data_IF_355896264606
#
_entry.id   IF_355896264606
#
_cell.length_a   1.000
_cell.length_b   1.000
_cell.length_c   1.000
_cell.angle_alpha   90.00
_cell.angle_beta   90.00
_cell.angle_gamma   90.00
#
_symmetry.space_group_name_H-M   'P 1'
#
loop_
_entity.id
_entity.type
_entity.pdbx_description
1 polymer ?
#
# COMPACT_ATOMS: atom_id res chain seq x y z
N UNK A 1 -24.44 13.98 7.13
CA UNK A 1 -23.47 14.17 6.68
C UNK A 1 -22.44 14.18 7.21
N UNK A 2 -21.56 12.83 7.31
CA UNK A 2 -20.74 12.86 8.35
C UNK A 2 -19.20 13.79 7.77
N UNK A 3 -18.72 14.88 8.84
CA UNK A 3 -17.61 15.81 8.38
C UNK A 3 -16.46 14.99 8.33
N UNK A 4 -16.23 14.23 6.86
CA UNK A 4 -15.02 13.80 6.38
C UNK A 4 -14.36 14.79 6.24
N UNK A 5 -12.97 14.50 7.28
CA UNK A 5 -11.81 15.07 7.23
C UNK A 5 -11.09 15.02 5.89
N UNK A 6 -10.13 16.26 5.56
CA UNK A 6 -9.55 16.13 4.43
C UNK A 6 -8.41 14.37 4.41
N UNK A 7 -7.92 14.41 5.29
CA UNK A 7 -6.89 13.41 6.27
C UNK A 7 -7.77 11.73 5.56
N UNK A 8 -8.80 11.86 6.10
CA UNK A 8 -10.11 10.78 5.77
C UNK A 8 -10.41 10.19 4.48
N UNK A 9 -10.43 11.53 3.55
CA UNK A 9 -10.49 11.34 2.75
C UNK A 9 -8.82 11.04 1.81
N UNK A 10 -7.79 11.58 1.53
CA UNK A 10 -6.84 10.97 1.43
C UNK A 10 -6.63 9.71 1.86
N UNK A 11 -7.42 9.17 2.90
CA UNK A 11 -6.51 7.84 3.10
C UNK A 11 -7.72 6.25 2.63
N UNK A 12 -8.76 7.21 2.27
CA UNK A 12 -9.83 6.10 2.17
C UNK A 12 -9.28 6.36 -0.11
N UNK A 13 -9.25 7.43 -0.55
CA UNK A 13 -8.64 7.27 -1.21
C UNK A 13 -7.18 6.43 -2.02
N UNK A 14 -6.42 6.56 -0.98
CA UNK A 14 -5.04 5.51 -0.81
C UNK A 14 -5.50 3.99 -0.83
N UNK A 15 -6.80 3.57 0.40
CA UNK A 15 -7.15 2.57 -0.02
C UNK A 15 -8.05 1.91 -1.21
N UNK A 16 -8.89 2.82 -1.74
CA UNK A 16 -9.39 2.42 -3.39
C UNK A 16 -8.74 2.54 -4.49
N UNK A 17 -7.22 3.25 -3.88
CA UNK A 17 -6.36 2.82 -5.83
C UNK A 17 -5.53 1.91 -5.16
N UNK A 18 -5.16 1.38 -3.96
CA UNK A 18 -4.44 0.06 -3.79
C UNK A 18 -5.65 -1.16 -3.81
N UNK A 19 -6.59 -1.03 -3.78
CA UNK A 19 -7.47 -2.11 -4.25
C UNK A 19 -7.83 -2.20 -5.83
N UNK A 20 -7.96 -1.09 -6.46
CA UNK A 20 -8.18 -0.75 -7.71
C UNK A 20 -6.56 -1.76 -8.63
N UNK A 21 -5.48 -1.31 -7.91
CA UNK A 21 -4.24 -1.90 -8.70
C UNK A 21 -3.99 -3.27 -8.44
N UNK A 22 -4.59 -4.21 -7.35
CA UNK A 22 -4.29 -5.22 -6.78
C UNK A 22 -5.42 -6.37 -7.46
N UNK A 23 -6.63 -5.37 -7.50
CA UNK A 23 -7.31 -6.58 -8.47
C UNK A 23 -7.10 -6.57 -10.05
N UNK A 24 -5.96 -5.46 -10.53
CA UNK A 24 -5.55 -5.47 -11.65
C UNK A 24 -4.23 -6.39 -11.98
N UNK A 25 -3.36 -5.98 -11.06
CA UNK A 25 -2.49 -7.18 -10.74
C UNK A 25 -2.77 -9.22 -10.48
N UNK A 26 -3.74 -8.99 -10.14
CA UNK A 26 -4.08 -10.12 -10.06
C UNK A 26 -5.01 -11.38 -10.70
N UNK A 27 -5.17 -10.50 -12.28
CA UNK A 27 -5.36 -10.78 -13.51
C UNK A 27 -3.97 -11.09 -14.02
N UNK A 28 -3.08 -10.63 -14.10
CA UNK A 28 -1.78 -10.77 -14.79
C UNK A 28 -1.23 -12.15 -14.94
N UNK A 29 -0.66 -12.38 -15.96
CA UNK A 29 0.13 -14.00 -16.01
C UNK A 29 1.23 -13.59 -14.98
N UNK A 30 1.94 -14.89 -14.77
CA UNK A 30 2.62 -14.26 -13.66
C UNK A 30 4.42 -14.48 -14.49
N UNK A 31 4.40 -14.59 -15.18
CA UNK A 31 5.90 -13.83 -16.46
C UNK A 31 5.76 -12.25 -16.39
N UNK A 32 4.45 -11.56 -16.51
CA UNK A 32 4.00 -10.45 -16.06
C UNK A 32 4.60 -9.56 -14.96
N UNK A 33 3.96 -10.34 -13.72
CA UNK A 33 4.29 -10.23 -12.39
C UNK A 33 5.69 -10.53 -12.27
N UNK A 34 6.48 -10.90 -12.53
CA UNK A 34 7.93 -11.22 -12.80
C UNK A 34 8.87 -10.00 -13.45
N UNK A 35 8.36 -8.96 -14.31
CA UNK A 35 8.74 -8.11 -14.81
C UNK A 35 9.71 -7.25 -13.77
N UNK A 36 10.70 -6.39 -14.30
CA UNK A 36 11.53 -5.94 -13.25
C UNK A 36 11.06 -4.29 -13.54
N UNK A 37 11.51 -3.57 -12.28
CA UNK A 37 11.23 -2.02 -12.71
C UNK A 37 12.75 -2.00 -13.14
N UNK A 38 12.81 -1.11 -13.53
CA UNK A 38 14.17 -0.54 -14.70
C UNK A 38 14.94 0.46 -13.55
N UNK A 39 16.07 -0.22 -13.73
CA UNK A 39 17.36 -0.05 -12.71
C UNK A 39 17.17 -0.60 -11.32
N UNK A 40 16.20 -1.49 -11.02
CA UNK A 40 16.19 -2.35 -10.04
C UNK A 40 16.38 -3.45 -10.15
N UNK A 41 16.27 -4.20 -9.20
CA UNK A 41 15.66 -5.95 -8.86
C UNK A 41 14.79 -6.34 -8.32
N UNK A 42 13.82 -5.35 -7.82
CA UNK A 42 12.29 -5.50 -7.68
C UNK A 42 11.57 -5.82 -9.21
N UNK A 43 10.93 -6.94 -8.72
CA UNK A 43 9.87 -7.44 -9.81
C UNK A 43 8.62 -6.71 -9.48
N UNK A 44 7.52 -6.64 -10.20
CA UNK A 44 6.22 -5.90 -10.04
C UNK A 44 5.23 -7.00 -8.73
N UNK A 45 6.10 -8.33 -8.92
CA UNK A 45 4.99 -8.67 -7.64
C UNK A 45 5.88 -8.62 -6.14
N UNK A 46 7.59 -8.38 -6.23
CA UNK A 46 8.02 -7.77 -5.32
C UNK A 46 7.78 -6.47 -4.40
N UNK A 47 6.97 -5.42 -5.43
CA UNK A 47 6.96 -4.20 -4.94
C UNK A 47 5.73 -3.88 -4.80
N UNK A 48 4.54 -5.12 -5.30
CA UNK A 48 3.57 -5.13 -4.28
C UNK A 48 3.48 -6.28 -3.25
N UNK A 49 4.27 -6.90 -3.34
CA UNK A 49 4.25 -7.55 -1.67
C UNK A 49 4.93 -6.55 -0.78
N UNK A 50 5.91 -5.87 -1.28
CA UNK A 50 6.26 -4.85 -0.14
C UNK A 50 5.38 -3.72 0.63
N UNK A 51 4.68 -3.19 -0.95
CA UNK A 51 3.13 -1.86 -0.58
C UNK A 51 3.22 -2.81 0.46
N UNK A 52 2.24 -3.93 0.50
CA UNK A 52 1.20 -4.65 1.19
C UNK A 52 1.45 -4.81 2.70
N UNK A 53 2.75 -5.38 2.55
CA UNK A 53 3.67 -5.68 4.16
C UNK A 53 3.61 -4.58 4.92
N UNK A 54 4.40 -3.36 4.08
CA UNK A 54 4.65 -2.54 4.62
C UNK A 54 3.81 -1.54 5.41
N UNK A 55 2.49 -1.77 5.04
CA UNK A 55 1.00 -1.11 5.11
C UNK A 55 0.99 -1.63 6.61
N UNK A 56 0.91 -3.83 6.01
CA UNK A 56 -0.09 -3.98 7.26
C UNK A 56 1.07 -3.85 8.68
N UNK A 57 2.31 -2.96 8.66
CA UNK A 57 3.72 -3.07 9.79
C UNK A 57 3.07 -1.94 10.15
N UNK A 58 2.58 -0.56 9.59
CA UNK A 58 2.23 0.67 9.82
C UNK A 58 0.91 0.39 10.55
N UNK A 59 -0.09 -0.15 10.16
CA UNK A 59 -1.11 -0.64 10.63
C UNK A 59 -0.66 -0.93 12.16
N UNK A 60 -0.10 -2.29 12.71
CA UNK A 60 0.34 -2.40 13.46
C UNK A 60 0.95 -1.57 14.81
N UNK A 61 2.27 -0.91 14.09
CA UNK A 61 2.53 -0.27 14.74
C UNK A 61 1.36 1.02 15.73
N UNK A 62 0.64 1.82 14.52
CA UNK A 62 -0.41 2.62 14.77
C UNK A 62 -1.34 1.90 16.01
N UNK A 63 -1.46 0.68 16.61
CA UNK A 63 -2.18 0.07 17.53
C UNK A 63 -1.04 -0.52 18.30
N UNK A 64 0.27 -0.41 18.15
CA UNK A 64 0.78 -0.88 19.34
C UNK A 64 1.02 -2.30 19.60
N UNK A 65 0.82 -2.88 18.48
CA UNK A 65 1.08 -4.73 17.82
C UNK A 65 2.92 -4.43 17.49
N UNK A 66 2.84 -6.12 17.83
CA UNK A 66 4.59 -6.61 17.20
C UNK A 66 4.42 -6.62 15.67
N UNK A 67 5.25 -6.80 15.06
CA UNK A 67 5.88 -6.54 13.37
C UNK A 67 4.60 -7.95 13.16
N UNK A 68 4.36 -7.60 11.74
CA UNK A 68 3.79 -8.75 11.45
C UNK A 68 4.85 -10.22 10.77
N UNK A 69 4.08 -11.48 10.75
CA UNK A 69 4.98 -12.51 9.99
C UNK A 69 5.62 -12.46 9.02
N UNK A 70 6.55 -13.18 8.51
CA UNK A 70 7.23 -12.92 7.02
C UNK A 70 6.14 -13.66 6.14
N UNK A 71 5.86 -12.86 4.77
CA UNK A 71 4.84 -13.56 4.12
C UNK A 71 6.10 -13.94 3.16
N UNK A 72 5.29 -14.64 2.10
CA UNK A 72 6.14 -15.53 1.15
C UNK A 72 6.14 -14.45 -0.27
N UNK A 73 7.03 -14.03 -0.96
CA UNK A 73 6.54 -13.51 -2.61
C UNK A 73 5.70 -13.96 -3.29
N UNK A 74 4.73 -13.32 -3.74
CA UNK A 74 3.66 -13.63 -4.64
C UNK A 74 4.25 -14.08 -6.04
N UNK A 75 3.93 -15.39 -6.68
CA UNK A 75 4.07 -15.48 -7.97
C UNK A 75 3.25 -15.99 -8.56
N UNK A 76 1.82 -15.81 -8.75
CA UNK A 76 1.01 -15.96 -9.35
C UNK A 76 -0.54 -14.99 -8.99
N UNK A 77 -1.21 -14.23 -9.93
CA UNK A 77 -2.48 -13.67 -9.60
C UNK A 77 -3.24 -14.04 -8.20
N UNK A 78 -3.14 -15.28 -8.17
CA UNK A 78 -3.63 -16.23 -7.32
C UNK A 78 -3.60 -15.53 -5.81
N UNK A 79 -2.06 -15.61 -5.77
CA UNK A 79 -1.44 -15.16 -4.53
C UNK A 79 -1.16 -13.67 -4.43
N UNK A 80 -1.43 -12.91 -5.48
CA UNK A 80 -1.73 -11.21 -5.60
C UNK A 80 -2.97 -11.62 -4.97
N UNK A 81 -4.39 -12.23 -5.11
CA UNK A 81 -5.43 -11.64 -4.26
C UNK A 81 -5.68 -12.07 -3.22
N UNK A 82 -4.67 -12.99 -2.88
CA UNK A 82 -4.69 -12.76 -1.33
C UNK A 82 -4.29 -11.97 -0.55
N UNK A 83 -2.69 -11.55 -1.12
CA UNK A 83 -2.24 -10.16 -0.77
C UNK A 83 -2.61 -8.93 -0.90
N UNK A 84 -3.98 -8.95 -1.74
CA UNK A 84 -5.06 -7.76 -1.78
C UNK A 84 -5.86 -7.37 -0.14
N UNK A 85 -6.08 -9.00 0.03
CA UNK A 85 -6.90 -9.24 1.60
C UNK A 85 -6.44 -8.63 2.56
N UNK A 86 -4.75 -8.78 2.63
CA UNK A 86 -4.12 -7.85 3.68
C UNK A 86 -3.78 -6.57 3.79
N UNK A 87 -3.58 -6.34 2.67
CA UNK A 87 -3.62 -4.78 2.18
C UNK A 87 -5.25 -3.96 2.59
N UNK A 88 -6.32 -4.90 2.51
CA UNK A 88 -7.61 -4.01 2.02
C UNK A 88 -7.46 -3.78 4.10
N UNK A 89 -7.45 -4.63 4.82
CA UNK A 89 -7.10 -5.13 6.57
C UNK A 89 -6.48 -4.07 6.63
N UNK A 90 -5.07 -3.34 6.42
CA UNK A 90 -4.34 -3.03 6.69
C UNK A 90 -4.86 -1.47 6.46
N UNK A 91 -5.45 -1.08 5.29
CA UNK A 91 -5.54 0.16 4.98
C UNK A 91 -6.59 0.58 5.87
N UNK A 92 -7.99 -0.47 6.01
CA UNK A 92 -8.91 -0.17 7.19
C UNK A 92 -8.39 0.36 8.11
N UNK A 93 -7.18 -0.20 8.41
CA UNK A 93 -6.87 -0.17 10.50
C UNK A 93 -5.93 0.76 10.28
N UNK A 94 -5.29 1.53 9.33
CA UNK A 94 -4.53 2.86 9.04
C UNK A 94 -5.39 4.07 9.46
N UNK A 95 -6.65 3.81 8.67
CA UNK A 95 -8.04 4.57 8.43
C UNK A 95 -8.50 4.80 10.17
N UNK A 96 -8.62 3.37 10.93
CA UNK A 96 -9.41 3.67 12.36
C UNK A 96 -8.23 4.17 12.92
N UNK A 97 -6.72 3.68 12.98
CA UNK A 97 -5.34 3.88 13.42
C UNK A 97 -5.33 6.09 13.72
N UNK A 98 -5.81 6.50 12.55
CA UNK A 98 -5.47 7.83 11.67
C UNK A 98 -6.74 8.46 12.86
N UNK A 99 -7.86 8.32 13.11
CA UNK A 99 -9.20 8.84 14.01
C UNK A 99 -8.82 9.19 15.39
N UNK A 100 -7.66 8.08 15.82
CA UNK A 100 -7.19 8.08 17.25
C UNK A 100 -6.65 9.11 17.82
N UNK A 101 -7.22 9.76 18.80
CA UNK A 101 -6.77 11.17 19.25
C UNK A 101 -5.35 11.07 19.65
N UNK A 102 -4.40 12.19 19.84
CA UNK A 102 -3.16 11.87 20.25
C UNK A 102 -1.95 12.07 18.85
N UNK A 103 -0.81 12.82 19.56
CA UNK A 103 0.35 12.88 18.92
C UNK A 103 1.51 12.18 19.62
N UNK A 104 1.11 11.05 20.41
CA UNK A 104 2.46 10.45 21.08
C UNK A 104 3.29 10.22 20.35
N UNK A 105 4.54 9.72 20.59
CA UNK A 105 5.65 9.24 19.84
C UNK A 105 5.42 7.26 19.92
N UNK A 106 5.56 6.54 19.24
CA UNK A 106 5.58 5.40 19.04
C UNK A 106 7.26 4.66 18.91
N UNK A 107 7.09 3.73 19.54
CA UNK A 107 8.67 3.04 19.46
C UNK A 107 8.09 1.71 19.01
N UNK A 108 8.73 1.02 18.00
CA UNK A 108 8.74 -0.47 17.75
C UNK A 108 10.74 -0.78 17.54
N UNK A 109 10.64 -1.99 17.66
CA UNK A 109 12.18 -2.29 16.88
C UNK A 109 11.98 -2.81 15.56
N UNK A 110 13.10 -2.44 15.35
CA UNK A 110 13.21 -2.97 13.44
C UNK A 110 13.79 -4.12 13.42
N UNK A 111 13.45 -4.75 12.20
CA UNK A 111 14.64 -6.46 12.08
C UNK A 111 15.87 -6.31 12.40
N UNK A 112 16.16 -5.35 12.60
CA UNK A 112 18.10 -5.22 13.02
C UNK A 112 18.36 -5.61 14.52
N UNK A 113 16.93 -5.29 14.96
CA UNK A 113 17.30 -4.76 16.26
C UNK A 113 16.65 -3.57 16.87
N UNK A 114 17.72 -2.76 16.20
CA UNK A 114 17.21 -1.03 16.62
C UNK A 114 16.08 -0.65 17.29
N UNK A 115 15.98 0.23 18.53
CA UNK A 115 14.71 0.69 18.41
C UNK A 115 14.42 1.83 17.72
N UNK A 116 13.35 2.21 17.48
CA UNK A 116 13.09 3.59 16.52
C UNK A 116 11.60 4.04 16.71
N UNK A 117 11.81 4.95 17.15
CA UNK A 117 10.57 6.19 17.81
C UNK A 117 10.28 7.20 16.42
N UNK A 118 9.31 7.88 16.51
CA UNK A 118 8.24 8.60 15.61
C UNK A 118 6.90 8.69 15.86
N UNK A 119 6.66 9.79 15.76
CA UNK A 119 5.35 10.52 16.46
C UNK A 119 4.40 9.73 14.86
N UNK A 120 3.39 9.65 15.62
CA UNK A 120 1.85 9.04 15.27
C UNK A 120 2.09 9.15 13.63
N UNK A 121 1.91 10.41 13.01
CA UNK A 121 1.42 11.40 11.97
C UNK A 121 2.01 11.02 11.07
N UNK A 122 3.47 10.45 11.66
CA UNK A 122 5.01 9.93 10.38
C UNK A 122 4.48 9.17 9.90
N UNK A 123 3.77 7.53 10.17
CA UNK A 123 3.99 7.02 9.95
C UNK A 123 2.44 6.81 9.01
N UNK A 124 1.22 7.75 9.37
CA UNK A 124 0.04 8.06 9.04
C UNK A 124 0.64 8.33 7.36
N UNK A 125 1.29 9.53 6.92
CA UNK A 125 1.61 10.13 6.06
C UNK A 125 3.22 9.30 5.15
N UNK A 126 3.69 8.77 6.16
CA UNK A 126 4.58 7.36 5.08
C UNK A 126 3.46 6.25 4.31
N UNK A 127 2.42 5.99 4.93
CA UNK A 127 1.41 4.99 4.18
C UNK A 127 0.97 5.82 3.25
N UNK A 128 0.49 7.17 3.08
CA UNK A 128 -0.10 8.02 1.81
C UNK A 128 0.83 7.77 0.67
N UNK A 129 2.46 8.59 0.97
CA UNK A 129 3.23 8.26 0.18
C UNK A 129 3.99 7.10 -0.31
N UNK A 130 4.36 6.40 0.89
CA UNK A 130 4.94 5.19 0.54
C UNK A 130 3.55 4.78 -0.77
N UNK A 131 2.52 3.91 -0.97
CA UNK A 131 1.56 3.43 -1.39
C UNK A 131 1.64 4.46 -2.91
N UNK A 132 1.32 5.75 -2.68
CA UNK A 132 1.62 6.37 -4.39
C UNK A 132 3.03 6.08 -4.97
N UNK A 133 4.41 5.88 -3.94
CA UNK A 133 5.35 6.28 -4.52
C UNK A 133 5.51 4.36 -5.26
N UNK A 134 5.13 3.65 -4.67
CA UNK A 134 4.61 1.90 -5.50
C UNK A 134 4.22 1.63 -6.42
N UNK A 135 2.74 2.71 -5.87
CA UNK A 135 1.82 2.59 -7.30
C UNK A 135 2.22 3.14 -8.74
N UNK A 136 3.62 3.92 -8.81
CA UNK A 136 4.21 4.98 -9.68
C UNK A 136 5.11 3.84 -10.16
N UNK A 137 5.52 3.13 -9.37
CA UNK A 137 7.02 2.32 -9.80
C UNK A 137 6.75 0.71 -10.61
N UNK A 138 5.02 0.06 -10.13
CA UNK A 138 4.36 -0.82 -10.66
C UNK A 138 4.32 -0.24 -12.09
N UNK A 139 3.45 0.70 -12.09
CA UNK A 139 3.10 1.29 -13.33
C UNK A 139 4.39 1.67 -14.41
N UNK A 140 5.56 1.84 -13.95
CA UNK A 140 6.40 2.54 -14.62
C UNK A 140 7.13 1.08 -15.32
N UNK A 141 6.91 0.24 -14.13
CA UNK A 141 7.68 -1.36 -14.55
C UNK A 141 7.01 -2.34 -15.85
N UNK A 142 5.43 -2.32 -15.43
CA UNK A 142 4.75 -2.78 -16.31
C UNK A 142 5.08 -2.05 -17.80
N UNK A 143 4.58 -0.49 -17.71
CA UNK A 143 5.10 0.09 -19.23
C UNK A 143 6.75 0.26 -19.89
N UNK A 144 7.89 -0.10 -19.00
CA UNK A 144 8.45 -0.65 -19.42
C UNK A 144 8.69 -1.80 -20.51
N UNK A 145 8.09 -2.88 -20.22
CA UNK A 145 7.99 -4.18 -20.30
C UNK A 145 6.56 -4.75 -21.73
N UNK A 146 6.21 -2.69 -21.75
CA UNK A 146 4.88 -2.82 -23.15
C UNK A 146 3.64 -3.09 -22.51
N UNK A 147 3.47 -3.02 -21.12
CA UNK A 147 2.12 -3.51 -20.44
C UNK A 147 1.52 -2.28 -20.13
N UNK A 148 0.52 -1.62 -20.87
CA UNK A 148 -0.40 -0.65 -20.43
C UNK A 148 -1.78 -1.25 -19.59
N UNK A 149 -1.47 -2.41 -18.54
CA UNK A 149 -2.39 -3.12 -17.64
C UNK A 149 -2.53 -1.89 -16.48
N UNK A 150 -2.06 -0.63 -16.08
CA UNK A 150 -2.24 0.07 -15.18
C UNK A 150 -1.88 1.51 -15.54
N UNK A 151 -2.97 2.01 -15.68
CA UNK A 151 -3.01 3.47 -15.38
C UNK A 151 -2.98 4.45 -14.34
N UNK A 152 -2.15 5.28 -14.05
CA UNK A 152 -2.25 6.02 -13.09
C UNK A 152 -3.24 6.86 -12.65
N UNK A 153 -3.64 7.93 -14.22
CA UNK A 153 -5.08 8.42 -14.38
C UNK A 153 -6.41 8.04 -13.99
N UNK A 154 -6.45 6.32 -14.22
CA UNK A 154 -7.31 5.84 -13.55
C UNK A 154 -7.48 5.43 -11.46
N UNK A 155 -6.27 5.73 -10.92
CA UNK A 155 -6.12 5.63 -10.13
C UNK A 155 -6.35 6.73 -9.44
N UNK A 156 -6.03 8.22 -9.55
CA UNK A 156 -6.37 9.73 -9.04
C UNK A 156 -7.15 9.74 -8.00
N UNK A 157 -6.75 10.92 -8.10
CA UNK A 157 -8.18 11.53 -6.71
C UNK A 157 -9.45 12.49 -7.65
N UNK A 158 -9.30 12.80 -8.67
CA UNK A 158 -10.24 13.47 -9.55
C UNK A 158 -10.86 12.07 -10.44
N UNK A 159 -10.54 10.78 -11.00
CA UNK A 159 -11.26 9.54 -10.99
C UNK A 159 -12.09 8.65 -9.50
N UNK A 160 -11.42 9.09 -8.48
CA UNK A 160 -12.03 8.69 -7.19
C UNK A 160 -12.99 9.68 -6.93
N UNK A 161 -12.82 10.49 -7.24
CA UNK A 161 -14.47 11.87 -6.89
C UNK A 161 -15.44 11.86 -7.79
N UNK A 162 -15.02 11.56 -8.96
CA UNK A 162 -16.14 11.09 -9.75
C UNK A 162 -16.73 9.87 -10.08
N UNK A 163 -16.38 8.99 -9.21
CA UNK A 163 -17.11 8.14 -8.69
C UNK A 163 -17.29 7.94 -7.38
N UNK A 164 -17.67 9.07 -6.95
CA UNK A 164 -18.55 9.11 -5.41
C UNK A 164 -19.59 9.91 -5.74
N UNK A 165 -20.39 10.12 -7.20
CA UNK A 165 -21.51 11.08 -7.52
C UNK A 165 -22.39 9.94 -7.85
#
# INVERSE_FOLDING_TARGET
MSDQTTLDRMLAHMAWANARLFATLATLPAETLAVLQPGSEWSVAAIAHHLATAAENYARRLHGEPRAEKRELPTTGAEIAQLAEVLATADARLRDGARQPGDERLTWVTMGGDEISAQRWVLIDQAVHHATEHRAQIAAALAAHGSAAVDLDQLDVWTYNDGLG
#
